data_IF_414094514321
#
_entry.id   IF_414094514321
#
_cell.length_a   1.000
_cell.length_b   1.000
_cell.length_c   1.000
_cell.angle_alpha   90.00
_cell.angle_beta   90.00
_cell.angle_gamma   90.00
#
_symmetry.space_group_name_H-M   'P 1'
#
loop_
_entity.id
_entity.type
_entity.pdbx_description
1 polymer ?
#
# COMPACT_ATOMS: atom_id res chain seq x y z
N UNK A 1 -22.25 6.83 -23.74
CA UNK A 1 -22.45 5.39 -23.28
C UNK A 1 -23.76 5.28 -22.30
N UNK A 2 -24.49 5.28 -22.42
CA UNK A 2 -25.83 4.70 -21.58
C UNK A 2 -25.61 3.25 -21.61
N UNK A 3 -25.79 3.12 -20.06
CA UNK A 3 -25.60 1.24 -19.96
C UNK A 3 -25.01 0.89 -19.24
N UNK A 4 -23.40 1.05 -18.81
CA UNK A 4 -22.74 0.88 -17.52
C UNK A 4 -22.54 1.63 -16.69
N UNK A 5 -23.68 0.30 -15.57
CA UNK A 5 -23.66 0.99 -13.91
C UNK A 5 -22.55 1.31 -13.47
N UNK A 6 -22.15 2.32 -12.82
CA UNK A 6 -21.19 2.80 -12.12
C UNK A 6 -19.56 1.74 -11.74
N UNK A 7 -20.38 0.59 -11.78
CA UNK A 7 -18.94 -0.33 -11.47
C UNK A 7 -18.11 -0.32 -9.80
N UNK A 8 -19.02 0.50 -8.96
CA UNK A 8 -17.85 1.52 -8.18
C UNK A 8 -17.13 2.11 -8.25
N UNK A 9 -17.34 2.69 -8.88
CA UNK A 9 -16.26 3.38 -9.64
C UNK A 9 -15.48 4.61 -8.81
N UNK A 10 -14.24 4.44 -8.59
CA UNK A 10 -13.68 5.93 -7.44
C UNK A 10 -12.47 6.05 -8.20
N UNK A 11 -12.33 7.29 -7.42
CA UNK A 11 -11.10 8.02 -8.24
C UNK A 11 -10.61 8.74 -7.51
N UNK A 12 -9.12 8.79 -7.20
CA UNK A 12 -8.59 9.70 -5.66
C UNK A 12 -7.22 10.29 -6.72
N UNK A 13 -7.05 11.38 -5.70
CA UNK A 13 -5.87 12.16 -6.56
C UNK A 13 -5.09 12.87 -5.52
N UNK A 14 -3.90 12.32 -5.59
CA UNK A 14 -2.87 12.74 -4.60
C UNK A 14 -1.71 14.04 -4.94
N UNK A 15 -1.29 14.35 -4.39
CA UNK A 15 -0.08 15.40 -4.91
C UNK A 15 1.68 14.77 -4.20
N UNK A 16 2.61 14.78 -5.00
CA UNK A 16 3.90 14.02 -4.70
C UNK A 16 4.66 15.30 -4.38
N UNK A 17 5.92 15.21 -3.29
CA UNK A 17 6.66 16.40 -3.33
C UNK A 17 7.02 17.53 -4.59
N UNK A 18 7.18 16.79 -5.90
CA UNK A 18 8.19 17.85 -6.61
C UNK A 18 6.59 18.47 -7.10
N UNK A 19 5.57 18.40 -6.88
CA UNK A 19 4.30 18.81 -7.26
C UNK A 19 4.54 20.46 -6.68
N UNK A 20 5.08 20.80 -5.28
CA UNK A 20 4.68 21.94 -4.56
C UNK A 20 6.00 23.06 -5.48
N UNK A 21 7.10 22.52 -5.98
CA UNK A 21 8.15 23.19 -6.07
C UNK A 21 7.91 23.25 -7.26
N UNK A 22 7.38 22.41 -8.06
CA UNK A 22 6.97 23.28 -9.67
C UNK A 22 5.79 23.82 -10.18
N UNK A 23 4.89 24.10 -9.19
CA UNK A 23 3.61 24.78 -8.97
C UNK A 23 3.70 26.06 -8.36
N UNK A 24 5.17 26.71 -7.64
CA UNK A 24 5.85 27.54 -6.82
C UNK A 24 4.52 27.13 -5.32
N UNK A 25 4.49 26.32 -4.46
CA UNK A 25 3.00 25.97 -3.65
C UNK A 25 4.49 25.26 -2.38
N UNK A 26 6.03 25.59 -3.13
CA UNK A 26 6.34 24.96 -1.87
C UNK A 26 6.15 25.36 -0.16
N UNK A 27 5.74 26.49 0.02
CA UNK A 27 5.02 26.60 1.60
C UNK A 27 3.85 26.22 1.70
N UNK A 28 3.44 25.48 1.15
CA UNK A 28 2.10 24.72 1.32
C UNK A 28 2.36 23.31 1.35
N UNK A 29 3.63 22.98 1.20
CA UNK A 29 3.98 21.46 0.78
C UNK A 29 4.06 21.11 2.82
N UNK A 30 3.33 19.74 3.13
CA UNK A 30 3.71 19.30 4.32
C UNK A 30 5.02 19.23 4.31
N UNK A 31 5.42 18.48 5.96
CA UNK A 31 6.13 18.26 6.22
C UNK A 31 6.40 16.63 6.47
N UNK A 32 5.53 15.79 6.25
CA UNK A 32 5.39 14.35 6.30
C UNK A 32 5.36 14.03 4.95
N UNK A 33 5.37 14.78 3.87
CA UNK A 33 5.84 14.52 2.52
C UNK A 33 7.31 14.18 2.27
N UNK A 34 8.24 14.36 3.47
CA UNK A 34 9.51 14.54 3.06
C UNK A 34 9.84 12.96 2.02
N UNK A 35 11.07 12.91 1.82
CA UNK A 35 11.37 11.41 1.33
C UNK A 35 11.45 10.36 2.07
N UNK A 36 10.57 9.41 1.35
CA UNK A 36 11.01 7.96 2.34
C UNK A 36 12.67 7.80 2.13
N UNK A 37 12.95 6.98 3.48
CA UNK A 37 13.92 7.06 3.83
C UNK A 37 14.82 6.05 2.76
N UNK A 38 16.02 5.23 2.28
CA UNK A 38 16.49 4.16 1.75
C UNK A 38 16.33 3.14 2.54
N UNK A 39 15.48 2.23 2.01
CA UNK A 39 15.96 0.95 2.94
C UNK A 39 16.78 -0.26 2.27
N UNK A 40 17.54 -1.26 3.67
CA UNK A 40 18.03 -2.33 2.88
C UNK A 40 17.01 -3.27 2.17
N UNK A 41 18.14 -3.60 1.14
CA UNK A 41 17.41 -4.42 -0.25
C UNK A 41 16.62 -3.79 -1.31
N UNK A 42 15.65 -2.28 -1.15
CA UNK A 42 15.01 -2.06 -2.45
C UNK A 42 15.78 -2.08 -3.48
N UNK A 43 15.32 -2.25 -4.54
CA UNK A 43 15.77 -2.63 -5.90
C UNK A 43 14.82 -1.55 -7.13
N UNK A 44 14.84 -0.09 -6.30
CA UNK A 44 13.38 0.75 -6.96
C UNK A 44 14.36 1.16 -8.09
N UNK A 45 12.79 1.28 -9.52
CA UNK A 45 13.48 1.91 -10.33
C UNK A 45 12.84 3.11 -10.35
N UNK A 46 13.68 4.15 -10.82
CA UNK A 46 13.44 5.71 -10.39
C UNK A 46 12.48 5.94 -11.81
N UNK A 47 12.40 5.24 -13.01
CA UNK A 47 11.36 5.65 -13.76
C UNK A 47 9.85 5.70 -13.47
N UNK A 48 9.90 4.32 -12.87
CA UNK A 48 8.40 3.74 -11.83
C UNK A 48 8.10 4.75 -10.76
N UNK A 49 8.88 5.20 -9.86
CA UNK A 49 8.74 5.96 -8.90
C UNK A 49 8.42 7.27 -8.66
N UNK A 50 8.01 7.61 -7.39
CA UNK A 50 7.76 9.21 -7.10
C UNK A 50 6.35 9.26 -8.73
N UNK A 51 6.67 10.85 -8.46
CA UNK A 51 5.66 11.45 -9.44
C UNK A 51 5.08 12.67 -9.18
N UNK A 52 4.95 13.94 -9.89
CA UNK A 52 4.23 14.79 -9.32
C UNK A 52 2.41 14.73 -9.25
N UNK A 53 1.47 14.20 -9.42
CA UNK A 53 0.33 13.51 -9.54
C UNK A 53 0.17 12.55 -9.36
N UNK A 54 -0.60 11.78 -8.64
CA UNK A 54 -1.21 11.13 -8.16
C UNK A 54 -2.74 10.67 -9.22
N UNK A 55 -3.29 9.33 -9.69
CA UNK A 55 -4.02 9.31 -9.88
C UNK A 55 -4.52 7.75 -9.61
N UNK A 56 -5.39 7.42 -8.39
CA UNK A 56 -5.83 5.77 -8.77
C UNK A 56 -7.46 5.81 -8.82
N UNK A 57 -7.57 4.44 -9.77
CA UNK A 57 -8.74 4.54 -10.20
C UNK A 57 -8.82 2.75 -10.00
N UNK A 58 -10.15 3.37 -9.16
CA UNK A 58 -10.30 1.61 -8.98
C UNK A 58 -12.17 1.09 -9.29
N UNK A 59 -12.33 0.25 -10.12
CA UNK A 59 -14.10 -0.22 -10.10
C UNK A 59 -13.75 -1.90 -10.05
N UNK A 60 -15.22 -2.16 -10.12
CA UNK A 60 -14.95 -3.53 -10.41
C UNK A 60 -15.31 -4.15 -11.60
N UNK A 61 -15.37 -3.30 -12.95
CA UNK A 61 -15.27 -3.55 -14.00
C UNK A 61 -14.17 -2.93 -14.71
N UNK A 62 -13.29 -3.90 -15.52
CA UNK A 62 -12.07 -3.45 -15.82
C UNK A 62 -11.43 -2.61 -17.24
N UNK A 63 -13.11 -2.36 -18.09
CA UNK A 63 -13.46 -1.96 -18.94
C UNK A 63 -14.12 -0.17 -18.12
N UNK A 64 -14.53 -0.33 -17.18
CA UNK A 64 -14.81 1.21 -16.60
C UNK A 64 -13.62 1.80 -16.09
N UNK A 65 -12.49 0.85 -15.76
CA UNK A 65 -11.07 1.44 -15.11
C UNK A 65 -10.41 1.84 -16.48
N UNK A 66 -10.28 1.32 -17.72
CA UNK A 66 -9.46 1.64 -18.73
C UNK A 66 -10.35 2.86 -19.47
N UNK A 67 -11.10 2.80 -19.29
CA UNK A 67 -12.18 4.02 -20.22
C UNK A 67 -11.75 5.34 -19.46
N UNK A 68 -12.00 5.48 -17.53
CA UNK A 68 -11.43 6.14 -17.29
C UNK A 68 -9.76 6.48 -17.03
N UNK A 69 -9.11 5.46 -16.94
CA UNK A 69 -7.84 5.85 -17.17
C UNK A 69 -7.52 6.96 -18.44
N UNK A 70 -8.02 6.24 -19.62
CA UNK A 70 -7.80 7.16 -21.28
C UNK A 70 -8.60 8.36 -21.26
N UNK A 71 -9.55 8.67 -20.36
CA UNK A 71 -10.22 9.90 -20.50
C UNK A 71 -9.66 11.01 -18.90
N UNK A 72 -9.11 10.30 -18.11
CA UNK A 72 -8.05 11.52 -17.62
C UNK A 72 -6.64 11.93 -18.42
N UNK A 73 -6.57 10.69 -18.96
CA UNK A 73 -4.93 10.90 -20.14
C UNK A 73 -5.23 11.95 -20.93
N UNK A 74 -6.35 12.27 -21.58
CA UNK A 74 -6.89 12.89 -22.75
C UNK A 74 -6.91 14.20 -21.91
N UNK A 75 -7.57 14.23 -21.10
CA UNK A 75 -7.76 15.84 -20.38
C UNK A 75 -6.79 16.57 -20.03
N UNK A 76 -5.66 15.33 -19.18
CA UNK A 76 -4.19 16.07 -18.74
C UNK A 76 -3.28 16.32 -19.93
N UNK A 77 -3.89 16.70 -21.68
CA UNK A 77 -2.87 16.54 -22.23
C UNK A 77 -2.47 17.80 -22.33
N UNK A 78 -1.11 18.57 -22.52
CA UNK A 78 -0.58 19.98 -22.46
C UNK A 78 -0.11 19.78 -20.72
N UNK A 79 -1.12 19.75 -19.95
CA UNK A 79 -0.61 19.87 -18.46
C UNK A 79 0.62 19.46 -17.87
N UNK A 80 0.31 17.64 -18.31
CA UNK A 80 0.99 16.70 -17.28
C UNK A 80 1.11 15.61 -18.40
N UNK A 81 2.30 14.67 -18.38
CA UNK A 81 2.35 13.55 -19.34
C UNK A 81 2.46 12.26 -17.90
N UNK A 82 2.23 11.20 -18.69
CA UNK A 82 2.24 9.97 -17.80
C UNK A 82 3.60 9.07 -17.60
N UNK A 83 3.45 9.43 -16.15
CA UNK A 83 5.10 8.76 -15.55
C UNK A 83 5.34 7.30 -15.64
N UNK A 84 4.42 6.72 -14.77
CA UNK A 84 3.96 5.61 -14.95
C UNK A 84 2.68 5.11 -14.70
N UNK A 85 2.12 4.06 -14.89
CA UNK A 85 1.21 3.52 -15.28
C UNK A 85 1.19 1.86 -14.02
N UNK A 86 0.32 1.63 -13.37
CA UNK A 86 0.37 -0.14 -12.86
C UNK A 86 -1.13 -0.24 -12.66
N UNK A 87 -1.72 -1.41 -13.29
CA UNK A 87 -2.69 -1.91 -13.41
C UNK A 87 -3.04 -3.58 -11.72
N UNK A 88 -3.59 -3.56 -11.49
CA UNK A 88 -3.55 -4.06 -10.07
C UNK A 88 -5.11 -4.80 -10.18
N UNK A 89 -5.29 -6.44 -9.54
CA UNK A 89 -6.99 -6.88 -9.44
C UNK A 89 -6.72 -7.11 -7.90
N UNK A 90 -7.98 -7.59 -7.54
CA UNK A 90 -8.42 -8.38 -6.34
C UNK A 90 -9.12 -10.09 -6.40
N UNK A 91 -8.37 -10.58 -5.52
CA UNK A 91 -9.88 -12.05 -5.58
C UNK A 91 -10.97 -11.77 -5.88
N UNK A 92 -11.04 -12.60 -5.84
CA UNK A 92 -13.10 -13.02 -6.18
C UNK A 92 -13.62 -12.37 -4.57
N UNK A 93 -13.20 -13.05 -3.58
CA UNK A 93 -12.98 -13.08 -2.58
C UNK A 93 -12.56 -11.46 -1.63
N UNK A 94 -12.22 -10.74 -2.44
CA UNK A 94 -11.23 -9.64 -1.83
C UNK A 94 -10.28 -9.92 -1.04
N UNK A 95 -9.64 -10.67 -0.46
CA UNK A 95 -8.86 -10.93 0.47
C UNK A 95 -7.57 -11.80 0.55
N UNK A 96 -7.48 -12.48 -0.60
CA UNK A 96 -6.19 -13.49 -1.21
C UNK A 96 -5.18 -12.27 -1.88
N UNK A 97 -4.02 -12.69 -2.00
CA UNK A 97 -2.91 -11.95 -2.47
C UNK A 97 -1.98 -13.19 -2.93
N UNK A 98 -1.20 -13.27 -4.04
CA UNK A 98 -0.95 -14.07 -4.97
C UNK A 98 0.15 -15.21 -4.27
N UNK A 99 0.55 -15.21 -3.04
CA UNK A 99 1.33 -16.04 -2.20
C UNK A 99 0.43 -16.69 -1.20
N UNK A 100 -1.30 -16.93 -1.70
CA UNK A 100 -2.23 -17.10 -1.06
C UNK A 100 -2.91 -17.00 0.16
N UNK A 101 -2.43 -15.96 0.55
CA UNK A 101 -2.23 -16.04 2.36
C UNK A 101 -3.49 -15.00 2.30
N UNK A 102 -4.45 -14.80 2.90
CA UNK A 102 -5.25 -14.07 3.44
C UNK A 102 -4.87 -12.61 4.28
N UNK A 103 -5.17 -11.53 3.17
CA UNK A 103 -3.96 -10.18 3.53
C UNK A 103 -5.70 -9.13 3.50
N UNK A 104 -5.53 -8.28 4.90
CA UNK A 104 -6.49 -7.22 5.12
C UNK A 104 -6.85 -7.45 6.62
N UNK A 105 -6.37 -8.75 7.51
CA UNK A 105 -7.11 -9.25 8.24
C UNK A 105 -7.02 -8.60 9.78
N UNK A 106 -5.82 -7.74 10.12
CA UNK A 106 -5.47 -6.70 10.91
C UNK A 106 -5.28 -5.15 10.47
N UNK A 107 -5.86 -4.67 9.70
CA UNK A 107 -6.34 -3.58 9.13
C UNK A 107 -6.92 -2.55 10.18
N UNK A 108 -6.72 -1.62 10.96
CA UNK A 108 -7.12 -0.65 11.72
C UNK A 108 -8.24 -0.32 11.18
N UNK A 109 -9.30 0.35 11.75
CA UNK A 109 -10.32 0.86 11.00
C UNK A 109 -9.91 2.16 9.95
N UNK A 110 -10.72 2.34 8.80
CA UNK A 110 -10.38 3.45 7.67
C UNK A 110 -10.09 4.51 8.18
N UNK A 111 -10.84 5.40 9.29
CA UNK A 111 -10.97 6.56 9.72
C UNK A 111 -9.78 6.91 10.37
N UNK A 112 -9.38 5.83 10.97
CA UNK A 112 -7.51 6.01 11.23
C UNK A 112 -6.37 6.68 10.42
N UNK A 113 -6.60 6.09 9.20
CA UNK A 113 -5.76 7.13 8.39
C UNK A 113 -5.94 8.23 7.97
N UNK A 114 -6.81 8.74 8.56
CA UNK A 114 -7.35 10.21 8.21
C UNK A 114 -7.06 11.23 8.87
N UNK A 115 -6.94 12.84 8.55
CA UNK A 115 -5.99 13.81 9.44
C UNK A 115 -6.86 14.28 9.97
N UNK A 116 -6.71 14.56 10.94
CA UNK A 116 -7.95 15.43 12.02
C UNK A 116 -7.13 16.26 13.05
N UNK A 117 -7.51 17.54 12.96
CA UNK A 117 -6.90 18.43 14.46
C UNK A 117 -6.36 19.96 13.81
N UNK A 118 -6.10 20.91 14.76
CA UNK A 118 -6.07 21.83 14.39
C UNK A 118 -4.75 22.23 13.50
N UNK A 119 -3.64 21.10 13.79
CA UNK A 119 -2.40 21.41 12.75
C UNK A 119 -2.50 20.99 11.86
N UNK A 120 -3.36 20.17 11.23
CA UNK A 120 -3.57 19.74 9.64
C UNK A 120 -3.77 21.16 8.76
N UNK A 121 -3.00 21.45 7.70
CA UNK A 121 -3.21 22.19 6.96
C UNK A 121 -4.71 22.32 6.25
N UNK A 122 -5.56 23.21 6.16
CA UNK A 122 -6.83 23.30 5.47
C UNK A 122 -7.08 22.33 4.13
N UNK A 123 -6.03 22.78 3.67
CA UNK A 123 -6.45 21.91 2.15
C UNK A 123 -6.37 20.18 2.10
N UNK A 124 -5.61 20.05 3.37
CA UNK A 124 -5.28 18.13 3.61
C UNK A 124 -6.05 18.24 5.03
N UNK A 125 -7.59 18.70 5.53
CA UNK A 125 -7.63 18.40 6.53
C UNK A 125 -9.03 17.39 5.77
N UNK A 126 -9.16 16.12 6.94
CA UNK A 126 -9.57 14.94 6.57
C UNK A 126 -8.81 13.90 5.46
N UNK A 127 -7.65 14.66 4.98
CA UNK A 127 -7.00 13.61 3.90
C UNK A 127 -6.48 12.86 4.28
N UNK A 128 -5.12 12.36 3.51
CA UNK A 128 -4.18 10.77 4.11
C UNK A 128 -3.15 10.87 3.36
N UNK A 129 -1.84 10.11 3.90
CA UNK A 129 -0.67 10.06 3.17
C UNK A 129 -1.20 8.72 2.77
N UNK A 130 -0.41 8.21 1.24
CA UNK A 130 -0.40 6.97 0.75
C UNK A 130 1.12 6.61 0.63
N UNK A 131 1.39 5.45 0.90
CA UNK A 131 2.92 4.81 0.51
C UNK A 131 2.37 4.26 -0.22
N UNK A 132 3.20 4.07 -2.01
CA UNK A 132 2.53 3.06 -2.85
C UNK A 132 4.02 2.25 -2.89
N UNK A 133 4.22 0.94 -2.79
CA UNK A 133 5.63 0.09 -3.07
C UNK A 133 4.59 -1.02 -3.85
N UNK A 134 5.13 -1.14 -5.79
CA UNK A 134 5.39 -2.44 -6.22
C UNK A 134 5.90 -3.25 -5.44
N UNK A 135 5.86 -4.61 -4.99
CA UNK A 135 6.79 -5.44 -4.41
C UNK A 135 6.26 -6.67 -4.91
N UNK A 136 7.24 -6.90 -5.58
CA UNK A 136 7.59 -8.06 -6.52
C UNK A 136 7.52 -9.50 -5.79
N UNK A 137 6.63 -10.84 -5.91
CA UNK A 137 6.51 -11.92 -5.10
C UNK A 137 7.91 -12.62 -5.78
N UNK A 138 8.45 -13.15 -5.29
CA UNK A 138 9.21 -14.26 -5.77
C UNK A 138 9.14 -15.67 -5.93
N UNK A 139 7.85 -15.95 -6.33
CA UNK A 139 6.75 -17.23 -6.72
C UNK A 139 7.37 -18.34 -6.91
N UNK A 140 8.24 -18.50 -7.74
CA UNK A 140 9.23 -19.73 -8.02
C UNK A 140 9.90 -20.03 -7.09
N UNK A 141 10.62 -18.94 -5.99
CA UNK A 141 11.20 -19.74 -4.61
C UNK A 141 10.11 -19.83 -3.49
N UNK A 142 8.89 -18.97 -3.45
CA UNK A 142 8.19 -19.67 -2.22
C UNK A 142 7.20 -20.49 -2.24
N UNK A 143 6.62 -20.89 -3.95
CA UNK A 143 6.22 -22.26 -4.29
C UNK A 143 6.86 -23.74 -3.56
N UNK A 144 7.96 -23.79 -4.15
CA UNK A 144 9.25 -24.36 -3.35
C UNK A 144 8.81 -25.13 -1.69
N UNK A 145 8.69 -23.78 -1.09
CA UNK A 145 8.54 -23.89 0.31
C UNK A 145 7.47 -25.05 0.76
N UNK A 146 7.74 -25.80 1.86
CA UNK A 146 6.42 -26.65 2.42
C UNK A 146 5.57 -25.82 3.25
N UNK A 147 4.41 -25.97 3.24
CA UNK A 147 3.35 -24.50 3.79
C UNK A 147 3.41 -24.27 5.12
N UNK A 148 4.12 -25.44 6.21
CA UNK A 148 4.60 -24.79 7.13
C UNK A 148 6.07 -24.02 7.33
N UNK A 149 6.36 -23.85 6.74
CA UNK A 149 7.97 -23.11 6.84
C UNK A 149 7.30 -21.46 5.92
N UNK A 150 6.04 -21.53 5.01
CA UNK A 150 5.03 -20.11 4.60
C UNK A 150 4.38 -19.75 5.92
N UNK A 151 3.66 -20.38 6.77
CA UNK A 151 2.67 -20.21 7.66
C UNK A 151 3.68 -19.46 8.61
N UNK A 152 4.93 -20.09 9.12
CA UNK A 152 6.14 -19.42 10.13
C UNK A 152 6.58 -18.48 9.38
N UNK A 153 6.96 -18.25 8.39
CA UNK A 153 7.46 -16.65 7.79
C UNK A 153 6.78 -15.88 8.15
N UNK A 154 4.92 -15.91 7.85
CA UNK A 154 3.73 -15.02 7.90
C UNK A 154 3.42 -14.70 9.51
N UNK A 155 3.05 -16.37 9.79
CA UNK A 155 2.71 -16.06 11.64
C UNK A 155 1.22 -16.22 11.36
N UNK A 156 0.68 -16.58 10.27
CA UNK A 156 -0.84 -17.02 10.34
C UNK A 156 -0.60 -18.24 9.38
N UNK A 157 -1.43 -18.85 9.40
CA UNK A 157 -2.29 -20.26 8.77
C UNK A 157 -2.92 -20.02 7.57
N UNK A 158 -2.28 -20.21 6.24
CA UNK A 158 -3.00 -19.84 4.70
C UNK A 158 -4.19 -20.23 5.06
N UNK A 159 -4.87 -21.35 5.20
CA UNK A 159 -6.33 -22.07 4.79
C UNK A 159 -7.34 -21.01 5.60
N UNK A 160 -7.67 -20.14 6.43
CA UNK A 160 -8.06 -19.57 7.27
C UNK A 160 -7.95 -18.48 7.70
N UNK A 161 -6.66 -17.84 7.79
CA UNK A 161 -5.86 -16.76 8.58
C UNK A 161 -5.81 -16.78 9.77
N UNK A 162 -6.13 -17.72 10.62
CA UNK A 162 -5.75 -17.26 11.83
C UNK A 162 -4.19 -17.51 12.27
N UNK A 163 -4.16 -16.79 13.45
CA UNK A 163 -2.57 -16.99 14.06
C UNK A 163 -2.50 -18.43 14.48
N UNK A 164 -0.70 -18.76 14.54
CA UNK A 164 -0.54 -19.64 14.88
C UNK A 164 -0.87 -20.43 16.17
N UNK A 165 -0.98 -19.54 16.98
CA UNK A 165 -1.40 -19.84 18.47
C UNK A 165 -2.36 -20.43 18.54
N UNK A 166 -3.13 -20.49 17.47
CA UNK A 166 -4.80 -21.01 17.35
C UNK A 166 -6.00 -19.92 16.75
N UNK A 167 -7.12 -20.28 17.01
CA UNK A 167 -8.46 -20.02 16.95
C UNK A 167 -8.78 -19.63 15.70
N UNK A 168 -9.27 -18.38 15.20
CA UNK A 168 -9.75 -18.23 14.17
C UNK A 168 -9.01 -16.68 13.11
N UNK A 169 -9.51 -16.33 11.89
CA UNK A 169 -8.81 -14.93 11.22
C UNK A 169 -8.77 -14.09 12.88
N UNK A 170 -9.63 -13.93 13.24
CA UNK A 170 -9.89 -12.95 13.83
C UNK A 170 -9.42 -12.87 15.37
N UNK A 171 -9.14 -14.31 15.64
CA UNK A 171 -8.38 -14.21 17.04
C UNK A 171 -7.26 -13.23 17.35
N UNK A 172 -7.27 -12.81 18.29
CA UNK A 172 -6.14 -11.86 18.80
C UNK A 172 -4.63 -12.64 18.74
N UNK A 173 -3.62 -11.79 17.97
CA UNK A 173 -2.22 -12.47 18.19
C UNK A 173 -1.51 -12.84 19.23
N UNK A 174 -1.31 -13.68 19.71
CA UNK A 174 -0.23 -13.67 21.04
C UNK A 174 0.82 -13.82 20.83
N UNK A 175 1.53 -12.61 20.70
CA UNK A 175 2.87 -12.52 20.47
C UNK A 175 3.96 -13.19 21.64
N UNK A 176 3.43 -13.81 22.67
CA UNK A 176 4.11 -14.57 24.20
C UNK A 176 4.20 -15.50 24.01
N UNK A 177 3.27 -16.27 23.52
CA UNK A 177 2.83 -17.89 23.11
C UNK A 177 4.20 -18.33 22.93
N UNK A 178 4.91 -19.54 23.66
CA UNK A 178 6.19 -20.31 23.43
C UNK A 178 5.48 -21.59 23.17
N UNK A 179 6.14 -22.50 22.80
CA UNK A 179 6.28 -23.47 23.17
C UNK A 179 6.83 -24.29 24.43
N UNK A 180 6.56 -25.76 24.51
CA UNK A 180 6.81 -26.50 25.71
C UNK A 180 8.83 -26.14 26.00
N UNK A 181 9.61 -26.06 24.63
CA UNK A 181 10.98 -25.89 25.02
C UNK A 181 11.58 -23.60 24.63
N UNK A 182 10.25 -23.30 25.20
CA UNK A 182 10.55 -22.22 25.37
C UNK A 182 10.68 -20.98 24.13
N UNK A 183 10.80 -22.09 22.60
CA UNK A 183 10.72 -21.31 21.55
C UNK A 183 9.40 -20.77 21.46
N UNK A 184 9.48 -19.08 20.72
CA UNK A 184 7.63 -18.35 20.29
C UNK A 184 7.40 -19.39 19.04
N UNK A 185 5.98 -19.80 19.90
CA UNK A 185 4.63 -20.18 18.52
C UNK A 185 5.17 -19.40 17.02
N UNK A 186 4.95 -17.88 17.66
CA UNK A 186 5.08 -17.37 16.36
C UNK A 186 6.68 -16.87 16.18
N UNK A 187 7.57 -17.03 15.02
CA UNK A 187 8.45 -17.08 14.88
C UNK A 187 9.31 -15.85 15.18
N UNK A 188 10.66 -15.12 16.04
CA UNK A 188 10.79 -13.96 15.92
C UNK A 188 10.96 -13.04 15.34
N UNK A 189 10.96 -13.56 13.66
CA UNK A 189 11.09 -12.71 12.32
C UNK A 189 9.86 -13.17 11.48
N UNK A 190 9.05 -13.55 12.42
CA UNK A 190 7.73 -13.80 11.44
C UNK A 190 7.11 -12.58 11.05
N UNK A 191 6.46 -12.31 9.67
CA UNK A 191 6.36 -10.74 9.01
C UNK A 191 4.91 -10.19 10.19
N UNK A 192 3.95 -10.75 10.65
CA UNK A 192 2.71 -10.11 11.35
C UNK A 192 3.64 -9.51 12.81
N UNK A 193 4.34 -10.45 12.94
CA UNK A 193 5.07 -9.98 14.87
C UNK A 193 6.18 -8.60 14.48
N UNK A 194 6.62 -8.79 13.30
CA UNK A 194 7.49 -7.62 13.20
C UNK A 194 6.58 -6.35 12.69
N UNK A 195 5.65 -6.50 12.00
CA UNK A 195 4.36 -5.44 11.11
C UNK A 195 3.92 -5.00 12.65
N UNK A 196 3.46 -5.31 13.42
CA UNK A 196 2.89 -5.59 14.77
C UNK A 196 2.83 -4.44 15.51
N UNK A 197 2.08 -3.29 15.83
CA UNK A 197 1.97 -1.78 16.25
C UNK A 197 2.79 -2.08 17.86
N UNK A 198 2.73 -3.36 18.48
CA UNK A 198 3.22 -3.72 20.06
C UNK A 198 5.07 -3.67 19.58
N UNK A 199 5.69 -4.05 17.82
CA UNK A 199 6.80 -3.74 17.62
C UNK A 199 6.81 -2.53 17.42
N UNK A 200 6.23 -1.40 16.79
CA UNK A 200 6.52 -0.28 16.57
C UNK A 200 5.97 0.50 17.08
N UNK A 201 5.93 1.01 18.48
CA UNK A 201 6.00 2.01 19.11
C UNK A 201 4.35 2.44 19.13
N UNK A 202 3.25 1.73 18.62
CA UNK A 202 1.92 1.64 18.49
C UNK A 202 1.70 2.55 16.51
N UNK A 203 3.06 1.90 15.36
CA UNK A 203 2.66 2.71 14.46
C UNK A 203 1.76 1.97 13.57
N UNK A 204 0.84 2.06 12.72
CA UNK A 204 -0.34 1.92 12.30
C UNK A 204 -0.51 2.15 10.52
N UNK A 205 -1.39 1.64 10.51
CA UNK A 205 -1.51 2.02 8.46
C UNK A 205 -2.52 1.13 7.89
N UNK A 206 -3.46 1.65 7.21
CA UNK A 206 -4.49 0.82 6.84
C UNK A 206 -4.03 0.64 5.54
N UNK A 207 -4.14 -0.92 5.25
CA UNK A 207 -3.47 -1.65 3.62
C UNK A 207 -4.76 -1.87 3.05
N UNK A 208 -4.49 -1.23 1.90
CA UNK A 208 -5.67 -1.42 0.92
C UNK A 208 -4.64 -1.80 -0.29
N UNK A 209 -4.40 -3.29 -0.84
CA UNK A 209 -3.20 -2.83 -1.61
C UNK A 209 -4.03 -4.10 -2.81
N UNK A 210 -3.84 -4.40 -4.11
CA UNK A 210 -4.27 -4.85 -5.15
C UNK A 210 -2.73 -5.89 -5.44
N UNK A 211 -3.54 -7.03 -6.23
CA UNK A 211 -2.20 -8.35 -6.75
C UNK A 211 -2.19 -7.57 -7.88
N UNK A 212 -1.20 -7.77 -8.62
CA UNK A 212 -0.71 -7.53 -9.98
C UNK A 212 0.20 -8.83 -10.74
N UNK A 213 -0.63 -8.74 -11.92
CA UNK A 213 1.04 -10.03 -12.71
C UNK A 213 0.81 -9.46 -14.38
N UNK A 214 1.88 -8.59 -14.44
CA UNK A 214 2.61 -8.49 -15.98
C UNK A 214 2.49 -9.12 -16.72
N UNK A 215 2.85 -10.24 -16.82
CA UNK A 215 3.71 -11.95 -17.36
C UNK A 215 4.89 -12.25 -16.88
N UNK A 216 5.79 -12.74 -17.78
CA UNK A 216 7.55 -13.31 -17.63
C UNK A 216 7.87 -12.24 -18.05
N UNK A 217 9.14 -12.38 -17.21
CA UNK A 217 10.47 -11.23 -17.04
C UNK A 217 10.96 -12.05 -18.37
N UNK A 218 12.18 -11.34 -18.48
CA UNK A 218 13.31 -11.91 -19.88
C UNK A 218 13.83 -13.18 -19.56
N UNK A 219 14.14 -13.66 -18.10
CA UNK A 219 14.28 -14.81 -17.58
C UNK A 219 13.42 -16.03 -17.22
N UNK A 220 11.93 -15.98 -17.62
CA UNK A 220 11.04 -16.51 -17.42
C UNK A 220 10.00 -16.52 -16.21
N UNK A 221 10.79 -15.50 -15.28
CA UNK A 221 10.67 -15.68 -13.81
C UNK A 221 9.02 -14.75 -14.14
N UNK A 222 7.86 -15.05 -13.10
CA UNK A 222 6.84 -13.95 -13.28
C UNK A 222 6.88 -12.82 -12.68
N UNK A 223 6.57 -11.64 -13.35
CA UNK A 223 6.43 -10.46 -12.84
C UNK A 223 4.69 -10.32 -12.03
N UNK A 224 4.79 -10.57 -11.06
CA UNK A 224 3.54 -10.69 -10.46
C UNK A 224 3.96 -10.72 -8.41
N UNK A 225 3.31 -10.21 -8.31
CA UNK A 225 3.24 -9.70 -6.84
C UNK A 225 1.71 -8.61 -6.61
N UNK A 226 2.11 -7.88 -5.36
CA UNK A 226 1.42 -6.75 -4.84
C UNK A 226 1.78 -5.24 -5.08
N UNK A 227 1.06 -4.71 -5.19
CA UNK A 227 0.78 -3.12 -5.51
C UNK A 227 0.05 -2.18 -3.87
N UNK A 228 1.21 -2.90 -2.90
CA UNK A 228 1.09 -2.46 -1.64
C UNK A 228 0.53 -0.87 -1.62
N UNK A 229 -0.25 -0.83 -0.66
CA UNK A 229 -0.52 0.78 -0.51
C UNK A 229 -0.93 0.74 0.78
N UNK A 230 -0.16 1.71 1.23
CA UNK A 230 -0.69 1.89 3.08
C UNK A 230 -0.93 3.39 3.26
N UNK A 231 -1.93 3.31 3.59
CA UNK A 231 -2.74 4.98 4.17
C UNK A 231 -2.52 5.75 5.34
N UNK A 232 -2.10 6.42 5.66
CA UNK A 232 -2.36 6.96 7.25
C UNK A 232 -2.08 8.45 7.40
N UNK A 233 -1.98 8.59 8.37
CA UNK A 233 -2.11 10.24 9.03
C UNK A 233 -0.58 10.98 8.66
N UNK A 234 0.51 10.18 9.16
CA UNK A 234 1.64 10.30 9.18
C UNK A 234 2.99 9.17 8.58
N UNK A 235 3.68 9.21 7.33
CA UNK A 235 3.97 7.91 7.11
C UNK A 235 5.18 7.91 8.24
N UNK A 236 5.89 8.61 8.79
CA UNK A 236 6.78 8.84 9.85
C UNK A 236 6.38 8.02 11.33
N UNK A 237 5.12 7.83 11.44
CA UNK A 237 4.47 6.90 12.58
C UNK A 237 3.81 5.87 12.19
N UNK A 238 3.89 5.43 10.49
CA UNK A 238 3.15 4.54 9.96
C UNK A 238 4.19 3.35 9.11
N UNK A 239 4.03 3.70 7.98
CA UNK A 239 4.78 2.56 7.16
C UNK A 239 6.12 2.76 7.08
N UNK A 240 7.02 4.02 7.33
CA UNK A 240 8.59 3.98 8.12
C UNK A 240 9.04 2.85 9.11
N UNK A 241 8.80 3.32 9.90
CA UNK A 241 9.10 2.49 11.26
C UNK A 241 9.08 0.99 11.10
N UNK A 242 8.07 0.97 10.46
CA UNK A 242 7.39 -0.43 9.77
C UNK A 242 8.51 -1.34 8.87
N UNK A 243 8.19 -0.46 7.90
CA UNK A 243 9.35 -0.67 6.99
C UNK A 243 10.95 -0.99 7.20
N UNK A 244 11.83 -0.07 8.04
CA UNK A 244 12.41 -0.20 8.65
C UNK A 244 12.63 -1.84 9.38
N UNK A 245 12.12 -1.51 10.08
CA UNK A 245 12.14 -3.21 10.96
C UNK A 245 11.72 -4.00 10.10
N UNK A 246 10.86 -4.38 9.13
CA UNK A 246 11.11 -5.98 8.49
C UNK A 246 12.16 -5.84 7.14
N UNK A 247 12.79 -4.60 6.99
CA UNK A 247 13.90 -4.35 6.49
C UNK A 247 15.31 -5.63 6.87
N UNK A 248 15.19 -5.08 7.94
CA UNK A 248 16.82 -5.84 9.02
C UNK A 248 16.46 -7.39 8.81
N UNK A 249 15.14 -7.84 9.14
CA UNK A 249 14.82 -9.49 9.19
C UNK A 249 13.61 -10.40 9.08
N UNK A 250 12.81 -9.51 8.45
CA UNK A 250 11.39 -10.14 7.94
C UNK A 250 11.59 -11.51 7.44
N UNK A 251 11.24 -13.18 7.27
CA UNK A 251 11.32 -14.01 6.76
C UNK A 251 10.47 -13.97 5.62
N UNK A 252 9.74 -13.25 5.88
CA UNK A 252 9.21 -13.28 4.26
C UNK A 252 9.87 -12.10 3.15
N UNK A 253 10.55 -11.06 3.89
CA UNK A 253 11.21 -10.20 2.97
C UNK A 253 12.55 -10.51 1.74
N UNK A 254 12.97 -12.28 2.59
CA UNK A 254 13.19 -13.07 1.31
C UNK A 254 12.99 -13.65 -0.27
N UNK A 255 11.21 -13.25 -0.31
CA UNK A 255 10.57 -13.97 -1.55
C UNK A 255 9.88 -12.69 -1.75
N UNK A 256 10.28 -11.09 -1.48
CA UNK A 256 9.89 -9.77 -1.83
C UNK A 256 10.47 -9.19 -2.28
N UNK A 257 10.83 -8.33 -3.71
CA UNK A 257 12.06 -7.22 -3.96
C UNK A 257 10.65 -6.26 -3.98
N UNK A 258 11.08 -5.15 -3.65
CA UNK A 258 10.83 -3.76 -3.75
C UNK A 258 10.95 -2.59 -4.76
N UNK A 259 10.55 -2.99 -6.07
CA UNK A 259 11.14 -2.29 -7.36
C UNK A 259 10.26 -0.67 -7.85
N UNK A 260 9.14 -0.40 -6.85
CA UNK A 260 8.66 1.31 -7.07
C UNK A 260 8.62 1.48 -5.57
N UNK A 261 8.88 3.12 -5.13
CA UNK A 261 8.24 3.41 -4.34
C UNK A 261 7.75 4.74 -4.60
N UNK A 262 6.30 5.39 -4.14
CA UNK A 262 5.93 6.91 -4.08
C UNK A 262 5.11 7.34 -2.53
N UNK A 263 5.49 8.40 -2.63
CA UNK A 263 4.40 9.26 -1.54
C UNK A 263 3.84 10.56 -1.78
N UNK A 264 2.79 10.31 -1.81
CA UNK A 264 1.60 11.25 -2.09
C UNK A 264 0.62 11.94 -0.42
N UNK A 265 0.43 12.65 -1.12
CA UNK A 265 -0.35 13.78 0.27
C UNK A 265 -1.97 13.84 -0.54
N UNK A 266 -3.11 13.54 -0.28
CA UNK A 266 -4.51 13.29 -0.59
C UNK A 266 -5.10 13.86 0.22
N UNK A 267 -5.70 14.82 -0.08
CA UNK A 267 -6.44 15.86 0.20
C UNK A 267 -7.74 15.47 0.47
N UNK A 268 -8.63 15.70 1.42
CA UNK A 268 -9.74 15.55 2.06
C UNK A 268 -11.25 16.15 1.21
N UNK A 269 -12.24 14.78 0.85
CA UNK A 269 -13.47 15.05 0.38
C UNK A 269 -13.96 16.52 -0.73
N UNK A 270 -14.43 16.39 -1.13
CA UNK A 270 -15.40 17.42 -2.01
C UNK A 270 -16.69 18.13 -1.76
N UNK A 271 -17.13 19.26 -1.52
CA UNK A 271 -18.30 19.78 -1.33
C UNK A 271 -18.74 19.97 -2.64
N UNK A 272 -20.31 19.78 -2.76
CA UNK A 272 -21.01 20.06 -4.59
C UNK A 272 -20.43 21.73 -4.45
N UNK A 273 -19.71 22.00 -6.20
CA UNK A 273 -19.50 22.88 -6.42
C UNK A 273 -18.01 22.96 -6.39
N UNK A 274 -17.29 22.37 -5.15
CA UNK A 274 -15.96 22.48 -5.42
C UNK A 274 -15.47 21.23 -6.11
N UNK A 275 -13.45 21.10 -6.56
CA UNK A 275 -13.21 20.48 -6.82
C UNK A 275 -12.06 20.27 -5.68
N UNK A 276 -11.29 18.59 -6.38
CA UNK A 276 -10.24 17.99 -5.41
C UNK A 276 -9.09 19.58 -4.76
N UNK A 277 -8.49 19.34 -3.75
CA UNK A 277 -7.84 20.16 -3.51
C UNK A 277 -7.75 22.33 -3.89
N UNK A 278 -9.12 22.41 -4.21
CA UNK A 278 -9.07 23.71 -4.67
C UNK A 278 -8.40 24.48 -3.54
N UNK A 279 -8.34 23.99 -1.87
CA UNK A 279 -8.17 25.75 -1.48
C UNK A 279 -6.42 25.20 -1.13
N UNK A 280 -5.54 24.48 -1.84
CA UNK A 280 -4.41 24.22 -2.19
C UNK A 280 -4.28 25.25 -3.31
N UNK A 281 -5.16 25.09 -3.86
CA UNK A 281 -4.74 25.89 -5.86
C UNK A 281 -5.19 27.24 -5.97
N UNK A 282 -6.24 27.34 -5.13
CA UNK A 282 -6.58 28.89 -4.68
C UNK A 282 -6.20 30.06 -3.93
N UNK A 283 -5.33 29.27 -2.85
CA UNK A 283 -5.21 29.87 -1.22
C UNK A 283 -3.65 30.76 -1.37
#
# INVERSE_FOLDING_TARGET
MEGSASARLTVTFGFGPNFFDRTGLAAARPEALAPLPAFPEDQLDPARSDGDLLVQIGADDAFVTAHTLRTLQRLARGEAGLRWAMTGFTAADGRRNLMGQIDGTNNPEPARALLHGPDVPPWLAGGSYVVIRRIRMLLDHWDTLPPTHREQALGRRAADGAPLTGGTERTPVDLSAARSDGVPVIATNAHIRLAAPDSNNGATMVRRSWSYHDGLRADGTPDAGLLFMAWQPDPRTGFIPVQQRLSRGDALGRYLVHETSALFAVPGGIRPGAYVAQALLEG
#
